data_IF_205465074614
#
_entry.id   IF_205465074614
#
_cell.length_a   1.000
_cell.length_b   1.000
_cell.length_c   1.000
_cell.angle_alpha   90.00
_cell.angle_beta   90.00
_cell.angle_gamma   90.00
#
_symmetry.space_group_name_H-M   'P 1'
#
loop_
_entity.id
_entity.type
_entity.pdbx_description
1 polymer ?
#
# COMPACT_ATOMS: atom_id res chain seq x y z
N UNK A 1 1.38 -5.43 -18.64
CA UNK A 1 0.40 -5.89 -18.24
C UNK A 1 0.62 -6.52 -17.12
N UNK A 2 1.30 -8.26 -16.72
CA UNK A 2 0.76 -9.28 -16.11
C UNK A 2 1.81 -8.15 -15.24
N UNK A 3 2.68 -7.32 -15.02
CA UNK A 3 3.56 -6.43 -13.76
C UNK A 3 2.30 -5.69 -12.87
N UNK A 4 1.42 -5.55 -13.90
CA UNK A 4 0.65 -4.29 -13.25
C UNK A 4 -0.28 -5.05 -12.76
N UNK A 5 -1.12 -5.82 -13.12
CA UNK A 5 -2.27 -7.52 -12.32
C UNK A 5 -1.41 -7.53 -11.07
N UNK A 6 0.01 -8.19 -11.40
CA UNK A 6 0.67 -8.91 -10.01
C UNK A 6 0.14 -8.07 -8.99
N UNK A 7 0.84 -6.63 -9.09
CA UNK A 7 0.85 -5.45 -8.83
C UNK A 7 -0.25 -4.88 -7.75
N UNK A 8 -1.06 -4.62 -8.44
CA UNK A 8 -2.61 -4.61 -8.15
C UNK A 8 -3.28 -5.58 -7.09
N UNK A 9 -3.72 -7.11 -7.46
CA UNK A 9 -3.28 -8.13 -6.85
C UNK A 9 -2.69 -7.93 -5.05
N UNK A 10 -1.33 -7.90 -5.25
CA UNK A 10 -0.90 -7.44 -4.16
C UNK A 10 -1.17 -6.17 -3.48
N UNK A 11 -1.92 -5.34 -3.64
CA UNK A 11 -1.82 -4.16 -2.93
C UNK A 11 -3.22 -4.27 -2.56
N UNK A 12 -4.37 -6.06 -3.27
CA UNK A 12 -5.70 -5.64 -2.96
C UNK A 12 -5.60 -6.46 -2.08
N UNK A 13 -4.62 -7.93 -1.55
CA UNK A 13 -4.17 -8.73 -0.75
C UNK A 13 -3.48 -8.27 0.69
N UNK A 14 -2.71 -7.39 0.38
CA UNK A 14 -2.40 -6.33 1.92
C UNK A 14 -3.75 -5.51 2.34
N UNK A 15 -4.65 -4.88 1.47
CA UNK A 15 -5.73 -4.45 2.08
C UNK A 15 -6.86 -5.32 2.35
N UNK A 16 -7.06 -6.58 2.13
CA UNK A 16 -7.68 -7.30 2.25
C UNK A 16 -7.45 -7.87 4.09
N UNK A 17 -6.39 -8.41 4.01
CA UNK A 17 -5.24 -8.41 5.14
C UNK A 17 -5.36 -7.52 6.19
N UNK A 18 -5.08 -5.92 5.90
CA UNK A 18 -4.95 -5.31 7.39
C UNK A 18 -6.98 -5.32 7.22
N UNK A 19 -7.67 -4.92 6.46
CA UNK A 19 -9.27 -4.65 6.41
C UNK A 19 -9.61 -5.49 8.00
N UNK A 20 -9.56 -6.35 8.40
CA UNK A 20 -10.35 -7.13 9.68
C UNK A 20 -9.71 -5.53 11.19
N UNK A 21 -8.42 -5.75 10.90
CA UNK A 21 -8.06 -4.68 11.91
C UNK A 21 -8.18 -3.52 11.91
N UNK A 22 -8.68 -2.57 10.87
CA UNK A 22 -9.13 -1.64 10.13
C UNK A 22 -10.86 -1.46 10.76
N UNK A 23 -11.17 -2.58 10.69
CA UNK A 23 -12.64 -2.55 10.61
C UNK A 23 -12.79 -2.36 12.45
N UNK A 24 -11.82 -3.06 13.09
CA UNK A 24 -12.01 -2.52 14.71
C UNK A 24 -11.39 -1.70 15.19
N UNK A 25 -10.05 -0.89 14.64
CA UNK A 25 -9.63 0.55 14.83
C UNK A 25 -10.76 1.69 14.55
N UNK A 26 -11.32 1.70 13.23
CA UNK A 26 -11.98 2.57 12.75
C UNK A 26 -13.39 2.06 12.99
N UNK A 27 -14.03 1.78 14.18
CA UNK A 27 -15.20 1.45 14.44
C UNK A 27 -16.70 2.55 14.35
N UNK A 28 -15.63 3.80 14.44
CA UNK A 28 -16.04 4.87 15.27
C UNK A 28 -17.21 5.49 13.51
N UNK A 29 -15.83 5.14 12.54
CA UNK A 29 -16.14 5.81 11.45
C UNK A 29 -17.54 4.98 10.55
N UNK A 30 -18.04 6.09 9.72
CA UNK A 30 -19.25 5.34 9.10
C UNK A 30 -19.03 3.91 7.89
N UNK A 31 -17.13 4.31 7.48
CA UNK A 31 -16.97 3.68 6.50
C UNK A 31 -16.31 2.15 7.22
N UNK A 32 -16.02 2.36 8.62
CA UNK A 32 -15.33 1.26 9.11
C UNK A 32 -13.68 1.05 8.88
N UNK A 33 -13.30 2.32 8.17
CA UNK A 33 -11.87 2.28 7.60
C UNK A 33 -11.60 1.21 6.51
N UNK A 34 -12.86 1.34 5.55
CA UNK A 34 -12.48 0.29 4.32
C UNK A 34 -12.13 0.86 2.78
N UNK A 35 -12.01 2.35 2.98
CA UNK A 35 -11.11 3.25 2.14
C UNK A 35 -9.67 3.78 2.68
N UNK A 36 -9.18 3.77 4.05
CA UNK A 36 -7.97 3.56 4.68
C UNK A 36 -7.12 2.57 4.51
N UNK A 37 -8.07 1.14 4.47
CA UNK A 37 -7.31 0.01 4.22
C UNK A 37 -6.20 -0.71 3.85
N UNK A 38 -6.35 -0.20 2.29
CA UNK A 38 -4.96 -0.39 1.34
C UNK A 38 -3.71 0.57 2.09
N UNK A 39 -4.10 1.77 2.04
CA UNK A 39 -2.99 3.20 2.87
C UNK A 39 -2.37 2.15 3.90
N UNK A 40 -3.04 2.28 5.24
CA UNK A 40 -2.57 1.48 6.47
C UNK A 40 -1.99 0.44 5.93
N UNK A 41 -2.30 -0.92 5.10
CA UNK A 41 -1.53 -2.11 5.21
C UNK A 41 -0.59 -1.68 4.32
N UNK A 42 -0.30 -0.83 3.64
CA UNK A 42 0.97 -0.38 2.81
C UNK A 42 2.70 0.14 4.04
N UNK A 43 1.74 1.22 4.55
CA UNK A 43 2.37 1.71 5.87
C UNK A 43 2.64 1.35 6.86
N UNK A 44 2.07 0.14 7.32
CA UNK A 44 2.08 -1.34 8.59
C UNK A 44 2.95 -1.92 8.49
N UNK A 45 2.72 -2.56 7.32
CA UNK A 45 3.68 -3.79 6.83
C UNK A 45 5.00 -3.36 6.23
N UNK A 46 5.31 -2.56 5.54
CA UNK A 46 6.37 -1.90 5.25
C UNK A 46 6.82 -1.49 6.55
N UNK A 47 6.41 -0.95 7.30
CA UNK A 47 7.47 0.10 8.68
C UNK A 47 7.94 -1.02 9.76
N UNK A 48 6.86 -1.92 9.66
CA UNK A 48 7.41 -3.23 10.14
C UNK A 48 8.71 -4.03 9.78
N UNK A 49 8.95 -4.65 8.37
CA UNK A 49 9.81 -4.87 7.36
C UNK A 49 11.07 -3.86 7.90
N UNK A 50 10.53 -2.37 7.84
CA UNK A 50 11.69 -1.90 7.65
C UNK A 50 12.31 -1.19 9.17
N UNK A 51 11.40 -1.85 10.28
CA UNK A 51 12.22 -1.70 11.53
C UNK A 51 12.80 -3.13 11.85
N UNK A 52 12.71 -4.31 11.30
CA UNK A 52 13.14 -5.30 11.23
C UNK A 52 14.37 -5.72 10.61
N UNK A 53 14.79 -4.67 9.62
CA UNK A 53 15.79 -4.58 8.55
C UNK A 53 16.82 -4.03 9.38
N UNK A 54 16.25 -2.26 10.17
CA UNK A 54 16.93 -1.60 11.25
C UNK A 54 17.37 -2.35 12.25
N UNK A 55 16.88 -3.02 12.51
CA UNK A 55 17.52 -3.94 14.38
C UNK A 55 17.94 -5.07 13.69
N UNK A 56 18.21 -5.56 12.18
CA UNK A 56 18.96 -6.54 12.09
C UNK A 56 18.28 -8.23 12.28
N UNK A 57 17.09 -7.73 13.22
CA UNK A 57 16.20 -9.33 13.40
C UNK A 57 15.84 -10.13 12.01
N UNK A 58 15.34 -9.68 11.02
CA UNK A 58 15.01 -10.20 9.90
C UNK A 58 15.60 -9.68 8.49
N UNK A 59 16.19 -10.15 7.33
CA UNK A 59 16.63 -9.47 6.25
C UNK A 59 15.45 -9.02 5.54
N UNK A 60 15.61 -7.88 4.40
CA UNK A 60 14.64 -7.83 3.61
C UNK A 60 15.01 -8.40 2.05
N UNK A 61 14.08 -9.70 1.70
CA UNK A 61 13.87 -10.32 1.37
C UNK A 61 12.61 -10.44 0.93
N UNK A 62 12.42 -11.56 -0.46
CA UNK A 62 11.22 -11.56 -0.37
C UNK A 62 10.26 -12.97 0.14
N UNK A 63 11.42 -13.38 0.58
CA UNK A 63 11.23 -14.85 1.47
C UNK A 63 10.56 -14.24 2.78
N UNK A 64 11.35 -13.57 3.74
CA UNK A 64 10.95 -13.21 4.63
C UNK A 64 9.63 -12.13 4.63
N UNK A 65 9.57 -11.46 3.65
CA UNK A 65 8.39 -10.36 3.31
C UNK A 65 6.94 -11.54 3.26
N UNK A 66 7.15 -12.66 2.55
CA UNK A 66 5.89 -13.53 2.32
C UNK A 66 5.66 -14.60 3.70
N UNK A 67 6.69 -14.71 4.79
CA UNK A 67 6.66 -15.35 5.51
C UNK A 67 5.65 -14.15 6.59
N UNK A 68 6.67 -13.05 6.99
CA UNK A 68 5.98 -12.30 7.73
C UNK A 68 4.24 -11.93 7.44
N UNK A 69 4.28 -11.59 6.30
CA UNK A 69 2.52 -11.97 5.79
C UNK A 69 1.56 -12.93 6.37
N UNK A 70 2.33 -13.76 6.14
CA UNK A 70 1.68 -14.95 6.13
C UNK A 70 1.19 -15.34 7.88
N UNK A 71 2.45 -14.91 8.59
CA UNK A 71 2.28 -14.85 10.25
C UNK A 71 0.94 -13.64 10.00
N UNK A 72 0.67 -12.45 9.68
CA UNK A 72 -0.40 -11.38 9.60
C UNK A 72 -1.76 -12.05 9.66
N UNK A 73 -1.90 -13.61 8.37
CA UNK A 73 -2.89 -13.71 8.65
C UNK A 73 -3.64 -14.44 9.86
N UNK A 74 -2.85 -14.95 10.85
CA UNK A 74 -3.10 -15.48 11.85
C UNK A 74 -4.20 -14.63 12.76
N UNK A 75 -3.56 -12.94 13.02
CA UNK A 75 -4.17 -12.09 13.85
C UNK A 75 -5.47 -11.51 12.93
N UNK A 76 -5.00 -10.98 11.54
CA UNK A 76 -6.10 -10.63 10.81
C UNK A 76 -7.70 -12.03 10.83
N UNK A 77 -7.38 -13.21 10.38
CA UNK A 77 -8.16 -14.28 10.48
C UNK A 77 -9.12 -13.95 11.94
N UNK A 78 -8.47 -14.19 12.88
CA UNK A 78 -9.29 -13.84 14.45
C UNK A 78 -10.42 -12.81 14.46
N UNK A 79 -9.62 -11.92 14.26
CA UNK A 79 -10.22 -10.77 14.17
C UNK A 79 -11.82 -10.44 13.49
N UNK A 80 -11.14 -11.14 11.95
CA UNK A 80 -12.41 -11.66 11.14
C UNK A 80 -13.39 -12.68 11.43
N UNK A 81 -13.21 -13.28 12.06
CA UNK A 81 -14.01 -14.48 12.57
C UNK A 81 -14.85 -13.96 13.82
N UNK A 82 -14.37 -13.29 14.56
CA UNK A 82 -14.85 -12.34 15.77
C UNK A 82 -15.64 -11.14 15.37
N UNK A 83 -15.41 -10.49 14.52
CA UNK A 83 -16.72 -9.43 14.02
C UNK A 83 -17.85 -9.80 12.53
N UNK A 84 -17.32 -11.23 12.32
CA UNK A 84 -17.66 -12.09 11.24
C UNK A 84 -19.67 -11.48 10.70
N UNK A 85 -20.29 -11.38 11.82
CA UNK A 85 -21.50 -11.02 11.35
C UNK A 85 -21.73 -8.88 11.51
N UNK A 86 -20.88 -8.42 12.48
CA UNK A 86 -20.67 -6.76 11.73
C UNK A 86 -20.33 -6.95 10.37
N UNK A 87 -19.16 -7.60 10.42
CA UNK A 87 -18.36 -7.35 8.65
C UNK A 87 -19.71 -8.31 7.51
N UNK A 88 -20.35 -8.94 8.09
CA UNK A 88 -21.44 -9.47 7.16
C UNK A 88 -22.48 -8.27 6.43
N UNK A 89 -23.10 -7.66 7.87
CA UNK A 89 -23.88 -6.89 8.07
C UNK A 89 -23.64 -5.25 7.43
N UNK A 90 -22.76 -4.86 7.65
CA UNK A 90 -22.20 -3.92 7.22
C UNK A 90 -21.71 -3.81 5.44
N UNK A 91 -21.08 -4.92 5.51
CA UNK A 91 -20.92 -5.17 3.96
C UNK A 91 -22.28 -5.52 2.87
N UNK A 92 -23.50 -5.76 3.58
CA UNK A 92 -24.99 -5.67 2.95
C UNK A 92 -25.06 -4.33 2.78
N UNK A 93 -24.90 -3.31 4.23
CA UNK A 93 -25.70 -2.28 4.21
C UNK A 93 -24.71 -1.44 3.65
N UNK A 94 -23.86 -1.35 3.60
CA UNK A 94 -22.72 -0.21 2.45
C UNK A 94 -22.25 -0.70 1.09
N UNK A 95 -22.85 -2.02 0.62
CA UNK A 95 -22.10 -2.47 -0.65
C UNK A 95 -22.34 -1.56 -2.03
N UNK A 96 -23.15 -0.60 -1.62
CA UNK A 96 -22.64 0.58 -3.06
C UNK A 96 -21.60 1.99 -2.60
N UNK A 97 -21.26 1.75 -1.53
CA UNK A 97 -19.82 2.68 -0.89
C UNK A 97 -18.88 1.70 -1.02
N UNK A 98 -19.03 0.90 -1.03
CA UNK A 98 -17.77 -0.08 -1.32
C UNK A 98 -17.58 -0.17 -2.43
N UNK A 99 -18.29 -0.94 -3.55
CA UNK A 99 -18.18 -0.42 -5.18
C UNK A 99 -17.79 0.59 -5.63
N UNK A 100 -18.80 1.92 -5.28
CA UNK A 100 -17.61 3.04 -5.27
C UNK A 100 -16.39 3.44 -5.26
N UNK A 101 -15.68 3.46 -3.64
CA UNK A 101 -14.81 3.19 -3.34
C UNK A 101 -13.94 2.66 -4.19
N UNK A 102 -13.70 1.23 -4.37
CA UNK A 102 -13.60 0.38 -5.68
C UNK A 102 -12.98 0.82 -6.37
N UNK A 103 -14.29 1.25 -7.10
CA UNK A 103 -13.91 1.89 -8.40
C UNK A 103 -13.61 3.00 -9.01
N UNK A 104 -13.25 4.18 -7.90
CA UNK A 104 -12.90 5.42 -7.93
C UNK A 104 -10.83 5.03 -8.04
N UNK A 105 -10.66 3.80 -6.74
CA UNK A 105 -9.19 3.66 -6.69
C UNK A 105 -8.69 2.89 -7.76
N UNK A 106 -9.73 2.04 -8.40
CA UNK A 106 -9.29 1.73 -9.99
C UNK A 106 -9.06 2.18 -11.00
N UNK A 107 -10.05 3.06 -11.08
CA UNK A 107 -10.06 3.96 -11.77
C UNK A 107 -8.67 5.00 -12.34
N UNK A 108 -8.68 5.30 -11.27
CA UNK A 108 -7.36 6.24 -11.08
C UNK A 108 -6.29 5.49 -10.90
N UNK A 109 -6.17 4.45 -10.52
CA UNK A 109 -5.13 3.38 -10.91
C UNK A 109 -4.71 3.09 -12.31
N UNK A 110 -5.70 2.82 -13.22
CA UNK A 110 -5.73 2.84 -14.39
C UNK A 110 -5.53 3.70 -15.09
N UNK A 111 -5.76 5.33 -14.97
CA UNK A 111 -5.99 6.28 -15.75
C UNK A 111 -4.11 6.36 -15.67
N UNK A 112 -3.60 6.57 -15.01
CA UNK A 112 -2.23 6.75 -14.33
C UNK A 112 -1.19 6.10 -14.90
N UNK A 113 -1.92 4.75 -14.53
CA UNK A 113 -0.97 3.71 -15.34
C UNK A 113 -1.49 4.18 -17.18
N UNK A 114 -2.61 4.43 -17.18
CA UNK A 114 -2.71 5.14 -18.90
C UNK A 114 -1.52 6.17 -19.29
N UNK A 115 -1.54 7.17 -18.69
CA UNK A 115 -0.66 8.12 -18.22
C UNK A 115 1.00 8.31 -18.24
N UNK A 116 1.57 7.47 -17.56
CA UNK A 116 2.69 6.80 -17.18
C UNK A 116 3.18 6.20 -18.45
N UNK A 117 2.09 5.33 -18.99
CA UNK A 117 2.79 4.75 -20.47
C UNK A 117 3.17 5.08 -21.34
N UNK A 118 2.87 6.43 -21.74
CA UNK A 118 3.25 7.36 -22.72
C UNK A 118 4.60 7.86 -22.06
N UNK A 119 5.29 8.34 -21.10
CA UNK A 119 6.50 8.22 -20.62
C UNK A 119 7.27 7.86 -19.65
N UNK A 120 7.10 6.41 -19.66
CA UNK A 120 7.74 5.92 -18.80
C UNK A 120 9.19 5.56 -18.51
N UNK A 121 9.77 6.66 -19.05
CA UNK A 121 11.11 6.69 -18.72
C UNK A 121 11.60 7.47 -17.61
N UNK A 122 12.81 7.20 -17.10
CA UNK A 122 13.28 7.41 -15.81
C UNK A 122 14.49 7.79 -15.63
N UNK A 123 13.91 9.06 -16.08
CA UNK A 123 15.35 9.98 -16.67
C UNK A 123 14.71 11.88 -16.62
N UNK A 124 14.15 11.98 -15.77
CA UNK A 124 13.76 13.72 -15.74
C UNK A 124 13.63 14.15 -14.34
N UNK A 125 14.20 14.92 -14.28
CA UNK A 125 14.27 15.73 -12.96
C UNK A 125 14.62 14.76 -11.68
N UNK A 126 13.96 14.39 -10.59
CA UNK A 126 13.99 14.03 -9.46
C UNK A 126 13.96 12.16 -9.57
N UNK A 127 13.34 12.15 -11.00
CA UNK A 127 12.82 10.39 -10.94
C UNK A 127 14.05 9.69 -10.99
N UNK A 128 15.16 10.11 -11.27
CA UNK A 128 16.95 9.13 -11.35
C UNK A 128 17.12 8.76 -9.46
N UNK A 129 16.80 10.34 -9.43
CA UNK A 129 17.11 10.30 -7.57
C UNK A 129 16.12 9.43 -7.05
N UNK A 130 14.56 8.85 -7.04
CA UNK A 130 14.13 8.39 -6.42
C UNK A 130 14.04 6.74 -6.68
N UNK A 131 14.61 6.86 -8.08
CA UNK A 131 14.39 5.60 -8.66
C UNK A 131 15.68 4.78 -7.90
N UNK A 132 17.26 5.46 -7.82
CA UNK A 132 18.03 5.00 -7.08
C UNK A 132 17.70 4.91 -5.46
N UNK A 133 17.38 5.73 -4.91
CA UNK A 133 17.01 5.18 -3.88
C UNK A 133 15.88 4.40 -3.65
N UNK A 134 15.05 3.67 -4.46
CA UNK A 134 14.20 2.67 -4.30
C UNK A 134 15.25 1.32 -4.39
N UNK A 135 16.29 1.26 -5.77
CA UNK A 135 16.54 0.51 -5.83
C UNK A 135 17.86 -0.04 -4.82
N UNK A 136 18.42 1.12 -4.29
CA UNK A 136 19.02 0.90 -3.19
C UNK A 136 18.73 0.03 -1.96
N UNK A 137 17.60 0.41 -1.66
CA UNK A 137 16.21 -0.45 -0.55
C UNK A 137 16.31 -1.60 -1.50
N UNK A 138 16.04 -2.02 -2.59
CA UNK A 138 15.83 -3.65 -3.16
C UNK A 138 17.00 -4.46 -3.31
N UNK A 139 18.25 -3.76 -2.50
CA UNK A 139 19.56 -4.38 -3.05
C UNK A 139 20.16 -4.50 -1.92
N UNK A 140 19.41 -3.94 -0.77
CA UNK A 140 20.26 -3.45 0.73
C UNK A 140 19.40 -5.33 2.13
N UNK A 141 19.84 -6.00 2.15
CA UNK A 141 19.20 -6.88 2.97
C UNK A 141 18.85 -6.29 4.46
N UNK A 142 20.00 -5.19 5.07
CA UNK A 142 19.46 -4.66 6.20
C UNK A 142 20.16 -3.27 5.60
N UNK A 143 19.26 -2.41 7.21
CA UNK A 143 18.70 -0.85 6.71
C UNK A 143 19.42 0.16 8.08
N UNK A 144 20.56 1.39 7.61
CA UNK A 144 19.89 1.98 6.52
C UNK A 144 20.54 1.44 4.77
N UNK A 145 20.02 1.82 3.81
CA UNK A 145 20.49 1.77 2.81
C UNK A 145 21.52 2.33 2.46
N UNK A 146 23.17 1.59 1.29
CA UNK A 146 23.71 2.44 1.03
C UNK A 146 23.35 3.70 -0.19
N UNK A 147 24.30 4.66 0.47
CA UNK A 147 23.45 5.93 -0.42
C UNK A 147 24.07 5.64 -2.41
N UNK A 148 23.30 5.21 -3.13
CA UNK A 148 23.73 5.62 -4.47
C UNK A 148 24.72 6.60 -4.83
N UNK A 149 24.77 7.70 -4.32
CA UNK A 149 25.47 9.32 -5.22
C UNK A 149 26.58 9.19 -3.97
N UNK A 150 26.91 8.52 -2.65
CA UNK A 150 27.78 8.38 -1.75
C UNK A 150 28.34 7.34 -1.59
N UNK A 151 29.30 6.57 -2.51
CA UNK A 151 29.36 5.52 -2.09
C UNK A 151 30.43 5.00 -0.19
N UNK A 152 30.12 4.24 -0.13
CA UNK A 152 30.32 3.57 1.68
C UNK A 152 29.65 4.39 2.81
N UNK A 153 28.69 5.10 2.46
CA UNK A 153 27.69 5.92 3.47
C UNK A 153 26.50 5.88 3.23
N UNK A 154 25.65 5.78 4.26
CA UNK A 154 23.85 5.64 4.31
C UNK A 154 23.17 6.76 3.82
N UNK A 155 22.31 6.60 2.97
CA UNK A 155 21.68 7.61 2.57
C UNK A 155 20.87 8.75 3.67
N UNK A 156 21.41 9.92 3.46
CA UNK A 156 20.89 10.83 4.17
C UNK A 156 19.89 11.93 3.76
N UNK A 157 18.63 10.97 3.65
CA UNK A 157 17.05 11.49 3.21
C UNK A 157 16.42 10.61 3.52
N UNK A 158 14.93 11.14 3.91
CA UNK A 158 13.71 10.42 4.11
C UNK A 158 13.32 9.12 3.02
N UNK A 159 13.75 7.86 2.87
CA UNK A 159 13.68 6.81 1.85
C UNK A 159 12.14 5.99 1.96
N UNK A 160 11.54 5.99 3.38
CA UNK A 160 10.54 5.44 4.00
C UNK A 160 10.07 5.47 2.22
N UNK A 161 8.70 6.55 1.86
CA UNK A 161 7.94 6.64 0.52
C UNK A 161 8.80 5.69 -0.30
N UNK A 162 9.81 5.64 -0.64
CA UNK A 162 10.63 4.61 -1.62
C UNK A 162 10.80 3.53 -1.35
N UNK A 163 10.57 3.46 0.23
CA UNK A 163 10.75 1.69 0.72
C UNK A 163 9.88 1.29 0.50
N UNK A 164 8.55 1.94 0.55
CA UNK A 164 6.48 1.23 0.50
C UNK A 164 6.43 0.73 -0.85
N UNK A 165 7.41 1.61 -1.92
CA UNK A 165 6.95 0.93 -2.95
C UNK A 165 8.20 -0.14 -3.40
N UNK A 166 9.09 0.18 -2.95
CA UNK A 166 10.25 -1.13 -3.09
C UNK A 166 9.75 -2.43 -2.20
N UNK A 167 9.34 -2.31 -1.07
CA UNK A 167 8.44 -3.17 -0.35
C UNK A 167 7.60 -4.02 -1.16
N UNK A 168 6.60 -2.92 -2.23
CA UNK A 168 5.79 -4.45 -3.04
C UNK A 168 6.86 -4.42 -4.36
N UNK A 169 7.38 -3.77 -5.02
CA UNK A 169 8.74 -4.18 -5.87
C UNK A 169 8.86 -6.00 -5.46
N UNK A 170 9.70 -5.65 -4.39
CA UNK A 170 10.30 -7.02 -3.68
C UNK A 170 9.49 -8.20 -3.32
N UNK A 171 7.80 -8.45 -3.04
CA UNK A 171 6.90 -8.79 -2.57
C UNK A 171 6.68 -9.19 -4.01
N UNK A 172 6.17 -8.49 -4.91
CA UNK A 172 5.57 -9.22 -6.26
C UNK A 172 6.47 -9.77 -7.22
N UNK A 173 8.13 -9.23 -6.60
CA UNK A 173 8.98 -9.89 -7.77
C UNK A 173 9.22 -8.78 -9.17
N UNK A 174 8.41 -8.01 -9.11
CA UNK A 174 8.41 -6.91 -10.42
C UNK A 174 9.29 -6.22 -10.94
N UNK A 175 10.45 -6.41 -12.05
CA UNK A 175 11.62 -5.18 -11.94
C UNK A 175 11.09 -3.92 -11.85
N UNK A 176 12.57 -3.22 -10.95
CA UNK A 176 12.10 -2.55 -10.61
C UNK A 176 11.82 -1.01 -11.37
N UNK A 177 12.22 -0.91 -12.21
CA UNK A 177 11.95 -0.10 -13.51
C UNK A 177 10.36 0.14 -13.61
N UNK A 178 9.68 -0.93 -13.69
CA UNK A 178 8.10 -1.31 -13.82
C UNK A 178 7.58 -1.00 -12.21
N UNK A 179 8.44 -1.86 -11.33
CA UNK A 179 7.50 -1.28 -10.21
C UNK A 179 7.67 0.19 -9.64
N UNK A 180 8.75 0.66 -10.10
CA UNK A 180 8.72 2.12 -9.93
C UNK A 180 7.47 3.42 -10.33
N UNK A 181 7.61 3.32 -12.00
CA UNK A 181 5.79 3.49 -12.45
C UNK A 181 4.18 3.40 -12.00
N UNK A 182 4.89 1.62 -11.49
CA UNK A 182 3.58 1.39 -10.98
C UNK A 182 3.06 1.80 -9.28
N UNK A 183 4.60 2.34 -8.73
CA UNK A 183 4.50 3.10 -7.45
C UNK A 183 3.83 4.63 -8.00
N UNK A 184 4.03 5.43 -8.65
CA UNK A 184 3.59 6.51 -9.17
C UNK A 184 1.99 6.16 -9.60
N UNK A 185 1.91 5.28 -10.11
CA UNK A 185 0.16 5.19 -10.33
C UNK A 185 -0.56 4.84 -9.39
N UNK A 186 0.15 4.17 -8.24
CA UNK A 186 -0.45 3.93 -7.23
C UNK A 186 -0.81 4.88 -6.05
N UNK A 187 -0.15 5.85 -6.00
CA UNK A 187 -0.09 7.04 -4.86
C UNK A 187 -1.63 7.43 -5.25
N UNK A 188 -1.82 8.49 -6.80
CA UNK A 188 -3.20 8.83 -6.71
C UNK A 188 -4.33 7.89 -6.28
N UNK A 189 -4.12 6.31 -6.67
CA UNK A 189 -5.16 5.37 -6.81
C UNK A 189 -5.92 5.53 -5.25
N UNK A 190 -4.70 5.66 -3.97
CA UNK A 190 -4.26 5.76 -2.78
C UNK A 190 -5.17 7.11 -2.12
N UNK A 191 -4.83 8.14 -2.93
CA UNK A 191 -5.65 9.36 -2.05
C UNK A 191 -6.63 10.03 -2.78
N UNK A 192 -7.19 8.85 -3.72
CA UNK A 192 -8.78 9.23 -4.30
C UNK A 192 -9.40 8.39 -3.19
N UNK A 193 -8.84 7.18 -3.30
CA UNK A 193 -10.11 6.13 -2.23
C UNK A 193 -9.94 7.13 -0.87
N UNK A 194 -8.80 7.48 -0.34
CA UNK A 194 -8.40 8.19 0.87
C UNK A 194 -9.57 9.28 0.84
N UNK A 195 -9.35 10.17 0.04
CA UNK A 195 -10.24 11.59 -0.25
C UNK A 195 -11.60 10.94 -0.12
N UNK A 196 -12.05 10.33 -0.92
CA UNK A 196 -13.76 9.73 -1.09
C UNK A 196 -14.14 9.24 0.90
N UNK A 197 -13.46 8.35 0.97
CA UNK A 197 -13.88 7.82 2.84
C UNK A 197 -13.65 9.13 3.26
N UNK A 198 -12.26 9.84 3.46
CA UNK A 198 -12.88 11.25 4.70
C UNK A 198 -14.13 12.06 3.97
N UNK A 199 -14.33 12.64 2.79
CA UNK A 199 -15.80 13.14 2.84
C UNK A 199 -16.54 12.22 3.05
N UNK A 200 -17.07 11.31 3.00
CA UNK A 200 -18.13 10.13 2.92
C UNK A 200 -18.38 10.05 4.40
N UNK A 201 -16.95 9.92 5.09
CA UNK A 201 -17.39 9.87 6.75
C UNK A 201 -17.80 11.36 7.13
N UNK A 202 -17.38 12.19 6.75
CA UNK A 202 -17.84 13.93 7.00
C UNK A 202 -19.20 13.97 6.71
N UNK A 203 -19.40 13.28 5.70
CA UNK A 203 -20.89 13.74 5.40
C UNK A 203 -21.95 12.72 6.17
N UNK A 204 -21.26 12.15 6.63
CA UNK A 204 -21.86 11.00 6.98
C UNK A 204 -22.08 10.79 8.75
N UNK A 205 -21.10 11.59 9.22
CA UNK A 205 -21.01 11.84 10.51
C UNK A 205 -22.24 13.74 10.97
N UNK A 206 -22.22 14.41 9.79
CA UNK A 206 -22.96 15.32 9.95
C UNK A 206 -24.34 14.89 9.99
N UNK A 207 -25.00 13.93 9.67
CA UNK A 207 -26.08 13.67 9.41
C UNK A 207 -26.95 13.35 7.70
N UNK A 208 -25.46 13.53 6.79
CA UNK A 208 -26.03 13.40 5.56
C UNK A 208 -26.24 12.33 5.23
N UNK A 209 -27.27 12.34 4.22
CA UNK A 209 -28.05 10.99 3.54
C UNK A 209 -27.73 11.10 2.15
N UNK A 210 -26.87 9.82 1.46
CA UNK A 210 -26.75 10.15 -0.10
C UNK A 210 -28.61 9.63 -0.47
N UNK A 211 -29.14 10.64 -0.94
CA UNK A 211 -30.35 10.53 -1.54
C UNK A 211 -30.28 9.48 -2.47
#
# INVERSE_FOLDING_TARGET
>A
MLDALVWYIAVQVLGILALPAAFVLFRRLPDRGFTLAKPAAMVFFSYILWVLGLSHIAPNTQLTIIVFLAVAVVPSFYLFRRNLAEIKTFARQNWPVLVAAEVLFVGFFLMWVGIISEAPAINHTEKPMDFGFMNAVLQSRFFPPEDPWLSGNPISYYYFGHFMMAFLAQLTGVASSMGYNLGISLVPALVAAGAFGLVYNLVRLSGGTIR
#
